data_IF_807479327855
#
_entry.id   IF_807479327855
#
_cell.length_a   1.000
_cell.length_b   1.000
_cell.length_c   1.000
_cell.angle_alpha   90.00
_cell.angle_beta   90.00
_cell.angle_gamma   90.00
#
_symmetry.space_group_name_H-M   'P 1'
#
loop_
_entity.id
_entity.type
_entity.pdbx_description
1 polymer ?
#
# COMPACT_ATOMS: atom_id res chain seq x y z
N UNK A 1 10.31 -30.41 15.30
CA UNK A 1 10.49 -29.15 14.42
C UNK A 1 11.36 -28.46 15.27
N UNK A 2 12.50 -28.36 15.07
CA UNK A 2 14.19 -27.75 15.03
C UNK A 2 13.91 -26.08 14.80
N UNK A 3 13.87 -24.92 16.05
CA UNK A 3 13.93 -23.66 15.08
C UNK A 3 15.02 -23.36 14.29
N UNK A 4 14.62 -22.97 13.02
CA UNK A 4 16.07 -21.92 11.98
C UNK A 4 16.98 -21.76 12.87
N UNK A 5 18.25 -21.63 12.95
CA UNK A 5 19.15 -20.83 13.87
C UNK A 5 19.40 -19.13 13.58
N UNK A 6 19.03 -18.92 12.05
CA UNK A 6 18.80 -17.25 12.33
C UNK A 6 17.52 -17.09 11.54
N UNK A 7 16.58 -15.90 12.62
CA UNK A 7 15.39 -15.83 12.25
C UNK A 7 16.04 -14.75 11.35
N UNK A 8 15.56 -14.29 9.82
CA UNK A 8 15.86 -12.97 9.26
C UNK A 8 14.94 -12.00 10.26
N UNK A 9 16.16 -11.03 10.67
CA UNK A 9 15.36 -9.50 10.99
C UNK A 9 13.89 -9.44 10.88
N UNK A 10 12.98 -9.54 11.53
CA UNK A 10 11.95 -9.50 11.63
C UNK A 10 11.14 -7.94 10.95
N UNK A 11 10.94 -7.99 9.76
CA UNK A 11 10.53 -6.38 9.36
C UNK A 11 10.35 -5.68 10.38
N UNK A 12 10.60 -4.34 10.34
CA UNK A 12 10.34 -3.76 11.63
C UNK A 12 9.14 -3.33 12.15
N UNK A 13 7.70 -3.12 10.76
CA UNK A 13 6.66 -3.47 10.88
C UNK A 13 6.24 -4.96 10.60
N UNK A 14 5.24 -5.88 11.15
CA UNK A 14 4.50 -6.73 10.48
C UNK A 14 3.40 -6.83 9.82
N UNK A 15 3.48 -6.61 8.55
CA UNK A 15 2.71 -6.40 7.21
C UNK A 15 1.59 -6.98 7.03
N UNK A 16 1.55 -8.34 8.01
CA UNK A 16 -0.02 -9.57 8.03
C UNK A 16 -0.80 -8.64 8.80
N UNK A 17 -0.38 -7.60 9.81
CA UNK A 17 -1.08 -7.20 11.17
C UNK A 17 -1.90 -5.92 10.30
N UNK A 18 -3.54 -6.54 10.03
CA UNK A 18 -4.19 -6.12 9.39
C UNK A 18 -4.74 -5.06 10.92
N UNK A 19 -4.99 -3.87 11.02
CA UNK A 19 -5.71 -2.53 11.62
C UNK A 19 -5.34 -1.07 10.61
N UNK A 20 -6.26 -1.57 9.73
CA UNK A 20 -6.19 -0.21 8.64
C UNK A 20 -6.01 1.22 9.21
N UNK A 21 -5.66 1.54 8.69
CA UNK A 21 -5.05 3.14 8.60
C UNK A 21 -5.59 3.77 7.54
N UNK A 22 -7.30 4.88 7.53
CA UNK A 22 -7.65 5.27 6.02
C UNK A 22 -6.88 6.81 5.94
N UNK A 23 -5.78 7.02 5.02
CA UNK A 23 -5.79 8.50 4.63
C UNK A 23 -6.16 9.13 3.61
N UNK A 24 -6.29 10.29 3.18
CA UNK A 24 -6.62 11.23 1.98
C UNK A 24 -5.06 11.14 1.29
N UNK A 25 -4.36 10.64 0.27
CA UNK A 25 -3.36 10.53 -0.38
C UNK A 25 -3.60 11.28 -1.81
N UNK A 26 -3.37 12.59 -2.20
CA UNK A 26 -3.57 13.57 -3.02
C UNK A 26 -5.42 13.73 -3.65
N UNK A 27 -5.83 13.79 -2.61
CA UNK A 27 -7.69 13.77 -2.60
C UNK A 27 -8.17 12.31 -2.90
N UNK A 28 -7.58 10.78 -2.82
CA UNK A 28 -7.43 9.60 -3.33
C UNK A 28 -7.76 9.06 -1.88
N UNK A 29 -8.67 7.98 -1.37
CA UNK A 29 -9.03 7.16 -0.55
C UNK A 29 -7.83 6.36 -0.68
N UNK A 30 -6.89 6.11 0.47
CA UNK A 30 -6.07 5.10 0.23
C UNK A 30 -5.87 4.58 2.03
N UNK A 31 -6.62 2.83 1.85
CA UNK A 31 -6.48 2.32 3.24
C UNK A 31 -4.23 1.71 3.05
N UNK A 32 -4.06 1.82 4.24
CA UNK A 32 -2.81 1.48 5.02
C UNK A 32 -3.04 0.68 5.77
N UNK A 33 -1.85 -0.44 5.57
CA UNK A 33 -2.31 -1.77 6.17
C UNK A 33 -1.91 -1.73 7.77
N UNK A 34 -1.14 -1.10 8.57
CA UNK A 34 -1.37 -0.65 9.86
C UNK A 34 -0.41 0.76 10.46
N UNK A 35 -0.31 1.06 11.41
CA UNK A 35 0.19 2.51 11.81
C UNK A 35 1.34 2.47 11.95
N UNK A 36 2.07 1.26 12.15
CA UNK A 36 3.83 1.18 11.85
C UNK A 36 3.87 1.50 10.38
N UNK A 37 3.37 1.14 9.23
CA UNK A 37 3.58 1.13 8.11
C UNK A 37 2.71 2.73 7.47
N UNK A 38 2.09 3.36 8.32
CA UNK A 38 1.78 4.45 8.19
C UNK A 38 2.85 5.63 8.20
N UNK A 39 3.95 5.59 10.12
CA UNK A 39 4.77 6.25 10.24
C UNK A 39 5.91 5.87 9.53
N UNK A 40 6.64 4.48 8.97
CA UNK A 40 7.15 4.60 8.00
C UNK A 40 7.16 5.12 6.62
N UNK A 41 5.78 5.11 5.95
CA UNK A 41 5.57 5.69 4.66
C UNK A 41 5.79 7.68 4.99
N UNK A 42 5.19 8.10 6.31
CA UNK A 42 5.74 9.40 6.99
C UNK A 42 6.43 9.46 6.55
N UNK A 43 7.84 8.92 7.47
CA UNK A 43 9.53 9.36 7.10
C UNK A 43 9.54 9.10 6.19
N UNK A 44 9.25 8.19 5.04
CA UNK A 44 9.88 8.59 3.45
C UNK A 44 9.35 9.83 2.83
N UNK A 45 8.10 9.87 2.79
CA UNK A 45 7.46 11.16 2.80
C UNK A 45 8.48 12.33 3.38
N UNK A 46 8.51 12.55 4.51
CA UNK A 46 9.71 13.29 4.89
C UNK A 46 10.82 13.57 4.28
N UNK A 47 11.26 12.72 4.07
CA UNK A 47 12.39 12.31 3.39
C UNK A 47 12.86 13.07 2.07
N UNK A 48 11.33 13.05 0.95
CA UNK A 48 10.97 13.40 -0.03
C UNK A 48 10.64 14.74 -0.04
N UNK A 49 10.68 15.50 1.24
CA UNK A 49 10.09 17.19 1.26
C UNK A 49 8.67 17.03 1.08
N UNK A 50 7.76 15.55 1.19
CA UNK A 50 6.20 15.31 1.24
C UNK A 50 5.76 15.77 2.33
N UNK A 51 4.57 16.29 2.41
CA UNK A 51 3.90 16.40 3.61
C UNK A 51 3.34 14.97 4.58
N UNK A 52 3.43 14.73 5.49
CA UNK A 52 2.75 13.62 6.15
C UNK A 52 1.37 13.27 5.90
N UNK A 53 1.30 11.78 5.88
CA UNK A 53 -0.63 11.63 5.50
C UNK A 53 -1.03 11.46 6.84
N UNK A 54 -2.08 12.20 6.83
CA UNK A 54 -3.33 12.25 8.45
C UNK A 54 -3.94 11.19 8.00
N UNK A 55 -4.26 10.77 9.15
CA UNK A 55 -5.41 9.44 9.18
C UNK A 55 -6.85 9.85 9.41
N UNK A 56 -7.64 9.89 8.48
CA UNK A 56 -9.08 10.46 8.28
C UNK A 56 -9.81 8.62 8.95
N UNK A 57 -11.54 8.80 9.25
CA UNK A 57 -12.23 7.92 9.39
C UNK A 57 -12.67 7.24 8.09
N UNK A 58 -12.89 5.75 7.86
CA UNK A 58 -12.85 4.78 6.86
C UNK A 58 -14.45 5.89 6.01
N UNK A 59 -15.19 6.12 6.94
CA UNK A 59 -16.24 6.38 6.78
C UNK A 59 -15.59 7.71 5.87
N UNK A 60 -15.23 8.95 5.88
CA UNK A 60 -14.60 10.05 5.23
C UNK A 60 -14.23 9.62 4.17
N UNK A 61 -13.23 8.80 3.86
CA UNK A 61 -12.35 8.38 2.94
C UNK A 61 -12.86 7.51 1.86
N UNK A 62 -13.95 6.54 1.49
CA UNK A 62 -14.47 6.53 1.36
C UNK A 62 -15.37 7.07 0.19
N UNK A 63 -15.80 8.38 0.36
CA UNK A 63 -15.80 9.47 -0.49
C UNK A 63 -15.14 9.91 -1.52
N UNK A 64 -13.70 9.83 -1.38
CA UNK A 64 -12.93 10.10 -1.92
C UNK A 64 -12.38 8.82 -2.94
N UNK A 65 -13.17 8.45 -3.07
CA UNK A 65 -12.89 6.98 -4.33
C UNK A 65 -13.50 7.41 -5.39
N UNK A 66 -12.49 7.23 -6.43
CA UNK A 66 -12.83 8.06 -7.27
C UNK A 66 -13.63 7.49 -8.81
N UNK A 67 -14.46 7.58 -9.43
CA UNK A 67 -15.65 7.14 -9.97
C UNK A 67 -15.42 6.68 -11.32
N UNK A 68 -14.34 7.14 -11.99
CA UNK A 68 -13.32 7.15 -13.20
C UNK A 68 -11.96 6.88 -13.10
N UNK A 69 -11.26 6.53 -13.38
CA UNK A 69 -9.90 6.48 -13.41
C UNK A 69 -9.57 6.58 -15.06
N UNK A 70 -8.59 7.81 -15.40
CA UNK A 70 -8.36 8.03 -16.59
C UNK A 70 -6.77 6.79 -16.93
N UNK A 71 -6.84 6.65 -18.22
CA UNK A 71 -5.51 5.49 -18.36
C UNK A 71 -4.27 6.35 -18.29
N UNK A 72 -3.57 6.09 -17.25
CA UNK A 72 -2.36 6.87 -16.91
C UNK A 72 -0.94 6.15 -17.04
N UNK A 73 0.15 6.29 -16.53
CA UNK A 73 1.48 5.59 -16.58
C UNK A 73 1.06 3.94 -15.66
N UNK A 74 1.34 3.02 -16.06
CA UNK A 74 0.99 1.86 -15.51
C UNK A 74 1.70 1.85 -13.97
N UNK A 75 1.41 0.98 -12.97
CA UNK A 75 2.07 0.61 -11.83
C UNK A 75 2.07 -0.37 -11.97
N UNK A 76 2.89 -1.12 -11.00
CA UNK A 76 2.72 -2.37 -10.24
C UNK A 76 2.86 -2.55 -8.58
N UNK A 77 2.11 -3.25 -7.83
CA UNK A 77 1.58 -3.18 -6.77
C UNK A 77 1.87 -4.44 -5.69
N UNK A 78 2.60 -4.17 -4.46
CA UNK A 78 2.70 -5.59 -3.88
C UNK A 78 1.72 -5.54 -2.65
N UNK A 79 0.75 -6.67 -2.28
CA UNK A 79 -0.03 -6.82 -1.54
C UNK A 79 0.02 -8.02 -0.41
N UNK A 80 -0.24 -7.45 0.74
CA UNK A 80 -0.39 -8.59 1.98
C UNK A 80 -1.11 -9.41 1.96
N UNK A 81 -1.34 -11.05 1.81
CA UNK A 81 -1.77 -11.79 1.56
C UNK A 81 -2.07 -12.41 2.93
N UNK A 82 -3.27 -12.15 3.68
CA UNK A 82 -3.69 -13.20 4.94
C UNK A 82 -3.12 -14.49 4.89
N UNK A 83 -2.39 -15.15 6.05
CA UNK A 83 -2.42 -16.66 6.05
C UNK A 83 -3.91 -17.33 5.98
N UNK A 84 -4.08 -18.93 5.61
CA UNK A 84 -5.40 -19.13 4.74
C UNK A 84 -6.02 -19.46 6.06
N UNK A 85 -5.72 -19.07 7.22
CA UNK A 85 -6.32 -19.49 8.78
C UNK A 85 -6.90 -18.59 9.01
N UNK A 86 -6.90 -17.31 8.29
CA UNK A 86 -6.81 -16.01 8.75
C UNK A 86 -6.54 -15.02 9.47
N UNK A 87 -6.08 -15.79 10.40
CA UNK A 87 -5.14 -15.43 11.84
C UNK A 87 -4.35 -14.18 11.63
N UNK A 88 -4.78 -13.09 12.22
CA UNK A 88 -4.33 -11.64 12.01
C UNK A 88 -2.50 -11.53 12.55
N UNK A 89 -1.52 -10.88 12.19
CA UNK A 89 -0.15 -11.21 11.95
C UNK A 89 0.49 -12.10 11.81
N UNK A 90 -0.13 -13.30 11.48
CA UNK A 90 0.51 -14.37 11.12
C UNK A 90 1.08 -14.43 9.61
N UNK A 91 2.26 -14.88 9.23
CA UNK A 91 2.96 -14.91 8.25
C UNK A 91 1.56 -15.59 6.67
N UNK A 92 1.80 -14.66 6.00
CA UNK A 92 0.99 -15.34 4.86
C UNK A 92 1.79 -14.91 3.59
N UNK A 93 1.36 -14.56 2.46
CA UNK A 93 2.30 -14.72 1.32
C UNK A 93 2.14 -13.48 0.58
N UNK A 94 2.93 -12.70 -0.05
CA UNK A 94 2.87 -11.45 -0.97
C UNK A 94 2.50 -11.92 -2.83
N UNK A 95 1.44 -10.97 -2.89
CA UNK A 95 1.07 -10.98 -4.73
C UNK A 95 1.34 -9.38 -4.85
N UNK A 96 2.03 -9.90 -6.61
CA UNK A 96 2.01 -8.36 -7.29
C UNK A 96 0.83 -8.59 -8.42
N UNK A 97 0.56 -7.14 -8.40
CA UNK A 97 -0.54 -6.82 -9.46
C UNK A 97 -0.09 -5.87 -10.24
N UNK A 98 -0.76 -5.84 -11.44
CA UNK A 98 -0.39 -4.06 -12.43
C UNK A 98 -2.14 -3.41 -12.45
N UNK A 99 -1.38 -2.53 -12.38
CA UNK A 99 -2.50 -1.71 -12.90
C UNK A 99 -2.22 -0.46 -13.84
N UNK A 100 -2.96 -0.27 -14.83
CA UNK A 100 -3.44 0.63 -15.94
C UNK A 100 -2.39 2.56 -15.64
N UNK A 101 -2.73 2.47 -14.06
CA UNK A 101 -2.64 3.77 -13.64
C UNK A 101 -2.29 4.06 -11.72
N UNK A 102 -1.92 4.90 -10.88
CA UNK A 102 -1.85 4.73 -10.07
C UNK A 102 -3.04 5.25 -9.23
N UNK A 103 -4.00 6.16 -9.97
CA UNK A 103 -5.44 6.21 -9.34
C UNK A 103 -6.11 4.90 -10.02
N UNK A 104 -5.52 4.16 -10.57
CA UNK A 104 -6.61 2.84 -10.56
C UNK A 104 -5.94 1.94 -9.58
N UNK A 105 -5.00 2.34 -8.90
CA UNK A 105 -4.57 1.45 -7.84
C UNK A 105 -4.96 1.77 -6.45
N UNK A 106 -5.23 3.06 -6.18
CA UNK A 106 -5.92 3.27 -5.12
C UNK A 106 -7.63 2.97 -5.09
N UNK A 107 -8.27 3.18 -6.03
CA UNK A 107 -9.54 2.88 -6.26
C UNK A 107 -9.68 1.59 -6.11
N UNK A 108 -8.96 0.39 -6.72
CA UNK A 108 -9.10 -0.89 -6.56
C UNK A 108 -8.69 -1.03 -4.52
N UNK A 109 -7.51 -0.85 -4.16
CA UNK A 109 -6.80 -0.44 -2.74
C UNK A 109 -8.26 -0.05 -2.09
N UNK A 110 -8.72 0.97 -2.03
CA UNK A 110 -9.96 1.13 -1.04
C UNK A 110 -11.10 0.51 -1.42
N UNK A 111 -11.83 0.42 -2.76
CA UNK A 111 -12.92 -0.41 -2.46
C UNK A 111 -12.68 -1.42 -2.69
N UNK A 112 -11.57 -2.62 -2.57
CA UNK A 112 -11.56 -3.82 -1.87
C UNK A 112 -10.92 -3.74 -0.20
N UNK A 113 -10.93 -2.81 0.46
CA UNK A 113 -10.21 -3.38 1.44
C UNK A 113 -8.57 -3.46 1.44
N UNK A 114 -8.21 -3.64 0.40
CA UNK A 114 -6.86 -3.89 0.02
C UNK A 114 -4.97 -3.46 0.23
N UNK A 115 -5.22 -2.42 1.43
CA UNK A 115 -4.11 -1.70 1.06
C UNK A 115 -2.58 -2.87 0.57
N UNK A 116 -1.89 -1.55 -0.31
CA UNK A 116 -0.47 -2.02 -1.02
C UNK A 116 0.69 -1.66 0.34
N UNK A 117 1.58 -2.48 0.03
CA UNK A 117 2.61 -2.74 1.10
C UNK A 117 3.57 -0.94 0.03
N UNK A 118 4.11 -1.44 -1.01
CA UNK A 118 5.01 -0.91 -1.79
C UNK A 118 3.98 -0.62 -3.49
N UNK A 119 4.14 0.06 -4.05
CA UNK A 119 3.98 0.35 -5.65
C UNK A 119 5.47 1.38 -6.75
N UNK A 120 5.26 0.76 -7.29
CA UNK A 120 6.07 1.17 -8.51
C UNK A 120 5.62 1.19 -9.90
N UNK A 121 6.12 2.46 -10.72
CA UNK A 121 5.82 2.78 -12.74
C UNK A 121 6.42 1.38 -12.92
N UNK A 122 5.66 0.85 -13.95
CA UNK A 122 6.30 -0.17 -14.91
C UNK A 122 7.12 0.93 -15.80
N UNK A 123 8.54 0.09 -16.14
CA UNK A 123 9.08 0.34 -17.11
C UNK A 123 8.84 0.33 -18.48
N UNK A 124 9.34 0.75 -19.65
CA UNK A 124 10.73 1.50 -19.40
C UNK A 124 10.17 3.32 -20.30
N UNK A 125 10.89 4.56 -19.11
CA UNK A 125 10.87 5.27 -19.40
C UNK A 125 11.94 5.15 -20.29
N UNK A 126 11.54 5.54 -21.50
CA UNK A 126 12.53 5.66 -22.82
C UNK A 126 12.26 7.42 -22.71
N UNK A 127 12.73 8.21 -21.77
CA UNK A 127 12.52 9.68 -21.56
C UNK A 127 13.93 10.31 -23.06
N UNK A 128 13.43 9.90 -23.86
CA UNK A 128 14.12 10.49 -25.32
C UNK A 128 13.44 12.20 -24.78
N UNK A 129 14.23 13.39 -24.45
CA UNK A 129 14.47 14.91 -24.31
C UNK A 129 14.51 15.09 -24.87
N UNK A 130 13.91 15.39 -26.39
CA UNK A 130 14.89 16.00 -27.58
C UNK A 130 14.57 17.36 -26.58
#
# INVERSE_FOLDING_TARGET
MNPDPNPDPEPTCNVWYRNYQWVLQDCYCRPIQNECLMDMENSRRAEDGLKPLVPVTEDLCIHFIPEKCPVGIPVVALFPVPAACGCNRKRGSIESKQFYSFNHLLKFSAENRKPFLSWSYTWPINMDLH
#
